data_IF_453727321659
#
_entry.id   IF_453727321659
#
_cell.length_a   1.000
_cell.length_b   1.000
_cell.length_c   1.000
_cell.angle_alpha   90.00
_cell.angle_beta   90.00
_cell.angle_gamma   90.00
#
_symmetry.space_group_name_H-M   'P 1'
#
loop_
_entity.id
_entity.type
_entity.pdbx_description
1 polymer ?
#
# COMPACT_ATOMS: atom_id res chain seq x y z
N UNK A 1 9.62 -40.27 -0.67
CA UNK A 1 8.60 -39.33 -0.93
C UNK A 1 8.60 -38.13 -0.82
N UNK A 2 8.37 -37.89 -2.50
CA UNK A 2 8.44 -36.78 -2.79
C UNK A 2 7.25 -36.15 -2.50
N UNK A 3 7.23 -34.95 -1.88
CA UNK A 3 6.17 -34.07 -1.74
C UNK A 3 5.56 -33.12 -3.18
N UNK A 4 5.79 -33.45 -4.23
CA UNK A 4 4.42 -33.20 -5.22
C UNK A 4 3.76 -31.87 -4.78
N UNK A 5 4.66 -31.12 -3.92
CA UNK A 5 3.11 -30.17 -3.87
C UNK A 5 2.72 -28.91 -4.81
N UNK A 6 1.80 -29.69 -5.66
CA UNK A 6 1.04 -29.32 -6.34
C UNK A 6 1.68 -27.32 -6.70
N UNK A 7 1.96 -26.85 -7.50
CA UNK A 7 2.25 -25.36 -7.83
C UNK A 7 1.22 -25.45 -9.03
N UNK A 8 -0.41 -24.77 -8.40
CA UNK A 8 -1.11 -23.88 -8.51
C UNK A 8 -0.53 -23.33 -10.04
N UNK A 9 -1.20 -23.74 -11.40
CA UNK A 9 -0.62 -23.20 -12.70
C UNK A 9 -0.74 -21.94 -12.03
N UNK A 10 1.07 -21.28 -12.55
CA UNK A 10 0.73 -19.70 -12.28
C UNK A 10 -0.15 -18.93 -13.63
N UNK A 11 -1.23 -18.86 -12.80
CA UNK A 11 -1.92 -18.08 -14.43
C UNK A 11 -2.03 -16.76 -14.83
N UNK A 12 -1.17 -16.92 -15.94
CA UNK A 12 -0.25 -15.54 -16.32
C UNK A 12 -1.54 -14.73 -16.62
N UNK A 13 -1.76 -14.23 -15.93
CA UNK A 13 -3.11 -12.49 -15.82
C UNK A 13 -2.27 -12.18 -17.79
N UNK A 14 -3.51 -12.11 -18.79
CA UNK A 14 -3.53 -11.70 -20.30
C UNK A 14 -3.03 -10.78 -20.38
N UNK A 15 -2.42 -9.76 -21.05
CA UNK A 15 -1.99 -8.43 -21.08
C UNK A 15 -3.16 -7.69 -21.07
N UNK A 16 -4.50 -7.51 -21.13
CA UNK A 16 -5.50 -6.85 -21.23
C UNK A 16 -5.81 -7.35 -19.82
N UNK A 17 -6.28 -8.10 -19.07
CA UNK A 17 -6.34 -8.79 -17.73
C UNK A 17 -5.72 -7.47 -16.79
N UNK A 18 -3.84 -7.82 -17.31
CA UNK A 18 -2.97 -7.21 -16.15
C UNK A 18 -3.28 -5.48 -16.26
N UNK A 19 -3.80 -5.11 -17.39
CA UNK A 19 -3.81 -3.70 -17.54
C UNK A 19 -5.46 -3.22 -16.82
N UNK A 20 -6.28 -3.79 -16.81
CA UNK A 20 -7.46 -3.90 -16.10
C UNK A 20 -7.43 -3.80 -14.67
N UNK A 21 -6.59 -5.18 -14.46
CA UNK A 21 -6.46 -4.71 -12.85
C UNK A 21 -5.43 -3.99 -12.37
N UNK A 22 -4.47 -3.28 -12.78
CA UNK A 22 -3.60 -1.90 -12.97
C UNK A 22 -4.23 -1.27 -12.80
N UNK A 23 -5.05 -0.34 -13.39
CA UNK A 23 -6.39 0.62 -13.44
C UNK A 23 -7.29 0.65 -12.21
N UNK A 24 -7.55 -0.51 -11.59
CA UNK A 24 -8.56 -0.80 -10.68
C UNK A 24 -7.87 -0.60 -9.02
N UNK A 25 -6.65 -1.33 -9.31
CA UNK A 25 -5.65 -0.60 -8.19
C UNK A 25 -5.41 0.50 -8.19
N UNK A 26 -4.91 1.27 -8.85
CA UNK A 26 -4.96 2.72 -9.22
C UNK A 26 -5.41 3.65 -8.84
N UNK A 27 -7.10 3.18 -9.39
CA UNK A 27 -8.23 3.64 -8.68
C UNK A 27 -8.95 3.39 -7.42
N UNK A 28 -8.43 2.73 -6.74
CA UNK A 28 -8.41 2.37 -5.17
C UNK A 28 -7.60 3.31 -4.37
N UNK A 29 -5.87 2.97 -5.17
CA UNK A 29 -5.40 4.17 -4.38
C UNK A 29 -5.90 5.66 -4.30
N UNK A 30 -5.96 6.12 -5.80
CA UNK A 30 -6.33 7.20 -5.95
C UNK A 30 -7.35 7.99 -4.85
N UNK A 31 -8.52 7.05 -4.89
CA UNK A 31 -9.80 7.20 -4.06
C UNK A 31 -9.66 7.29 -2.89
N UNK A 32 -8.52 6.30 -2.16
CA UNK A 32 -8.48 6.56 -0.74
C UNK A 32 -7.56 6.71 0.24
N UNK A 33 -6.16 7.47 -0.70
CA UNK A 33 -5.33 7.61 -0.10
C UNK A 33 -4.56 8.88 -0.46
N UNK A 34 -5.04 9.58 -1.68
CA UNK A 34 -4.45 10.64 -2.66
C UNK A 34 -5.69 12.31 -1.83
N UNK A 35 -5.71 12.65 -1.11
CA UNK A 35 -6.55 13.72 -0.54
C UNK A 35 -5.76 15.00 -0.95
N UNK A 36 -6.26 15.93 -2.29
CA UNK A 36 -5.16 16.47 -2.74
C UNK A 36 -5.09 17.65 -2.04
N UNK A 37 -3.46 18.19 -2.44
CA UNK A 37 -3.16 19.94 -1.97
C UNK A 37 -3.36 20.33 -3.90
N UNK A 38 -3.43 21.69 -4.32
CA UNK A 38 -2.98 21.81 -5.22
C UNK A 38 -1.60 21.83 -5.76
N UNK A 39 -1.20 21.38 -7.04
CA UNK A 39 -0.27 20.76 -7.78
C UNK A 39 0.34 19.74 -7.34
N UNK A 40 -0.46 18.85 -6.52
CA UNK A 40 -0.37 17.39 -6.44
C UNK A 40 0.79 16.46 -7.85
N UNK A 41 1.74 16.08 -7.20
CA UNK A 41 2.77 15.13 -8.60
C UNK A 41 1.99 13.98 -9.09
N UNK A 42 0.82 13.30 -8.46
CA UNK A 42 -0.06 12.76 -8.72
C UNK A 42 -0.45 12.73 -10.14
N UNK A 43 -0.78 14.21 -10.46
CA UNK A 43 -1.89 14.69 -11.34
C UNK A 43 -1.04 15.65 -12.77
N UNK A 44 0.03 16.42 -11.65
CA UNK A 44 1.03 17.53 -12.39
C UNK A 44 1.97 16.66 -12.96
N UNK A 45 2.81 15.79 -12.74
CA UNK A 45 3.96 15.53 -12.81
C UNK A 45 4.19 13.90 -13.51
N UNK A 46 3.19 13.23 -13.74
CA UNK A 46 2.85 11.55 -13.87
C UNK A 46 3.05 10.70 -13.13
N UNK A 47 2.99 11.23 -11.45
CA UNK A 47 3.02 10.44 -10.88
C UNK A 47 2.30 9.33 -10.67
N UNK A 48 1.13 9.56 -11.26
CA UNK A 48 -0.34 7.95 -11.49
C UNK A 48 0.45 7.60 -12.40
N UNK A 49 1.23 7.68 -13.27
CA UNK A 49 1.55 6.79 -14.32
C UNK A 49 2.75 5.83 -13.73
N UNK A 50 3.75 7.05 -13.06
CA UNK A 50 4.75 6.02 -12.41
C UNK A 50 4.47 4.80 -11.07
N UNK A 51 3.13 5.04 -10.86
CA UNK A 51 2.34 3.98 -10.03
C UNK A 51 2.37 3.41 -10.64
N UNK A 52 1.12 3.40 -11.93
CA UNK A 52 0.34 2.45 -12.61
C UNK A 52 1.98 1.39 -13.23
N UNK A 53 2.83 2.09 -13.83
CA UNK A 53 3.41 1.01 -14.06
C UNK A 53 4.19 0.03 -13.59
N UNK A 54 4.65 0.37 -12.12
CA UNK A 54 5.01 -0.59 -10.50
C UNK A 54 4.26 -1.39 -10.37
N UNK A 55 2.46 -0.92 -10.25
CA UNK A 55 1.83 -2.04 -10.04
C UNK A 55 1.11 -2.86 -10.99
N UNK A 56 1.46 -2.55 -12.43
CA UNK A 56 1.57 -3.30 -13.72
C UNK A 56 2.67 -4.51 -13.48
N UNK A 57 4.22 -3.77 -13.12
CA UNK A 57 4.94 -5.20 -12.94
C UNK A 57 4.67 -6.55 -12.00
N UNK A 58 4.08 -6.00 -11.12
CA UNK A 58 3.86 -7.23 -10.17
C UNK A 58 2.77 -7.51 -10.50
N UNK A 59 1.55 -7.25 -11.10
CA UNK A 59 0.56 -7.77 -11.69
C UNK A 59 0.50 -9.12 -12.69
N UNK A 60 1.52 -8.30 -13.68
CA UNK A 60 2.02 -9.13 -14.86
C UNK A 60 2.92 -10.37 -14.28
N UNK A 61 3.26 -10.03 -13.15
CA UNK A 61 4.03 -11.22 -12.27
C UNK A 61 3.09 -12.53 -11.40
N UNK A 62 2.22 -11.74 -11.44
CA UNK A 62 1.29 -12.43 -10.05
C UNK A 62 1.91 -12.62 -8.52
N UNK A 63 2.80 -11.71 -8.55
CA UNK A 63 3.38 -11.43 -7.09
C UNK A 63 2.29 -10.08 -5.95
N UNK A 64 2.58 -10.14 -4.68
CA UNK A 64 2.06 -9.59 -3.83
C UNK A 64 2.37 -7.58 -4.51
N UNK A 65 1.54 -6.76 -3.95
CA UNK A 65 2.34 -5.81 -4.41
C UNK A 65 2.93 -5.33 -2.89
N UNK A 66 4.57 -4.43 -3.14
CA UNK A 66 5.16 -4.23 -1.54
C UNK A 66 4.99 -2.96 -1.45
N UNK A 67 4.22 -2.30 -0.42
CA UNK A 67 4.48 -0.85 -0.32
C UNK A 67 5.33 -1.24 1.35
N UNK A 68 6.25 0.17 1.06
CA UNK A 68 7.44 0.28 2.15
C UNK A 68 6.61 2.32 2.63
N UNK A 69 6.06 1.93 4.09
CA UNK A 69 5.52 3.08 4.59
C UNK A 69 6.48 3.46 5.79
N UNK A 70 7.11 4.38 5.69
CA UNK A 70 7.81 5.20 6.88
C UNK A 70 7.10 5.77 7.84
N UNK A 71 6.33 4.99 8.86
CA UNK A 71 5.28 5.78 9.32
C UNK A 71 5.40 5.27 11.26
N UNK A 72 4.17 6.04 11.84
CA UNK A 72 4.16 5.13 12.61
C UNK A 72 5.25 5.55 14.07
N UNK A 73 6.36 7.30 13.96
CA UNK A 73 7.10 6.86 15.05
C UNK A 73 6.89 7.00 16.44
N UNK A 74 7.18 7.41 16.73
CA UNK A 74 7.32 7.80 18.48
C UNK A 74 6.68 8.88 18.64
N UNK A 75 5.66 8.93 19.69
CA UNK A 75 4.55 9.77 19.73
C UNK A 75 5.34 11.26 19.80
N UNK A 76 4.71 12.37 20.03
CA UNK A 76 5.54 13.66 19.94
C UNK A 76 6.20 13.84 21.54
N UNK A 77 6.64 14.06 22.19
CA UNK A 77 6.84 14.62 23.37
C UNK A 77 6.47 15.59 24.07
N UNK A 78 5.34 16.57 23.08
CA UNK A 78 4.98 17.47 23.53
C UNK A 78 3.36 16.95 24.05
N UNK A 79 2.92 16.97 25.67
CA UNK A 79 1.67 16.67 25.92
C UNK A 79 0.60 17.49 25.45
N UNK A 80 0.89 18.55 24.84
CA UNK A 80 -0.47 19.41 24.32
C UNK A 80 -0.64 18.63 22.80
N UNK A 81 0.03 17.94 22.43
CA UNK A 81 -0.12 17.42 21.25
C UNK A 81 -0.39 15.82 20.87
N UNK A 82 -0.02 15.30 22.16
CA UNK A 82 -1.02 13.92 22.45
C UNK A 82 -1.45 13.57 23.53
N UNK A 83 -1.93 12.67 23.46
CA UNK A 83 -2.90 12.13 24.93
C UNK A 83 -1.98 11.08 25.81
N UNK A 84 -1.12 11.31 25.31
CA UNK A 84 0.17 10.06 26.10
C UNK A 84 0.90 9.41 25.49
N UNK A 85 2.14 8.73 25.83
CA UNK A 85 2.85 7.84 25.20
C UNK A 85 2.54 6.67 24.17
N UNK A 86 1.49 6.25 24.52
CA UNK A 86 0.81 5.61 23.80
C UNK A 86 0.63 5.44 22.77
N UNK A 87 0.78 4.47 21.52
CA UNK A 87 -0.59 4.53 20.77
C UNK A 87 -1.91 5.02 21.07
N UNK A 88 -2.23 5.51 20.33
CA UNK A 88 -4.27 6.21 20.70
C UNK A 88 -5.26 5.73 19.62
N UNK A 89 -5.97 5.99 19.07
CA UNK A 89 -7.40 6.16 18.28
C UNK A 89 -6.87 6.20 16.79
N UNK A 90 -5.95 7.34 16.96
CA UNK A 90 -5.25 7.96 15.55
C UNK A 90 -4.89 7.03 14.89
N UNK A 91 -3.97 6.52 15.55
CA UNK A 91 -3.14 5.05 15.20
C UNK A 91 -3.70 3.61 14.73
N UNK A 92 -4.56 3.47 15.43
CA UNK A 92 -5.89 2.70 15.55
C UNK A 92 -6.32 2.46 14.03
N UNK A 93 -6.93 4.19 13.79
CA UNK A 93 -8.09 4.56 12.47
C UNK A 93 -7.11 4.54 11.23
N UNK A 94 -5.97 4.94 11.19
CA UNK A 94 -4.98 4.83 10.54
C UNK A 94 -4.66 3.21 10.04
N UNK A 95 -4.21 2.24 11.01
CA UNK A 95 -4.38 1.14 10.54
C UNK A 95 -5.34 0.64 9.82
N UNK A 96 -6.33 0.57 10.49
CA UNK A 96 -8.06 0.10 10.06
C UNK A 96 -7.81 1.19 8.53
N UNK A 97 -7.78 2.02 8.38
CA UNK A 97 -8.39 2.24 6.99
C UNK A 97 -7.20 1.59 6.13
N UNK A 98 -5.49 1.24 6.63
CA UNK A 98 -4.63 0.70 5.88
C UNK A 98 -5.29 -0.93 5.19
N UNK A 99 -5.87 -1.30 6.33
CA UNK A 99 -6.45 -2.45 6.00
C UNK A 99 -7.74 -2.68 5.16
N UNK A 100 -8.15 -1.70 5.41
CA UNK A 100 -9.62 -1.35 3.99
C UNK A 100 -9.02 -1.50 2.74
N UNK A 101 -8.00 -0.40 2.11
CA UNK A 101 -7.56 -0.08 0.99
C UNK A 101 -6.87 -1.79 0.63
N UNK A 102 -6.44 -2.44 1.87
CA UNK A 102 -5.66 -3.91 1.32
C UNK A 102 -6.62 -5.14 1.08
N UNK A 103 -8.00 -5.19 1.61
CA UNK A 103 -9.20 -5.91 1.42
C UNK A 103 -9.67 -5.43 0.02
N UNK A 104 -9.83 -4.13 -0.25
CA UNK A 104 -10.49 -3.54 -1.55
C UNK A 104 -9.24 -4.18 -2.55
N UNK A 105 -7.88 -4.31 -2.36
CA UNK A 105 -6.77 -4.76 -3.54
C UNK A 105 -7.39 -5.88 -3.64
N UNK A 106 -7.60 -6.93 -2.59
CA UNK A 106 -7.32 -8.08 -2.31
C UNK A 106 -8.54 -8.48 -3.09
N UNK A 107 -9.59 -8.02 -3.52
CA UNK A 107 -10.93 -8.57 -3.96
C UNK A 107 -10.72 -8.27 -5.56
N UNK A 108 -9.69 -7.41 -6.33
CA UNK A 108 -9.59 -7.49 -7.61
C UNK A 108 -7.96 -8.28 -7.87
N UNK A 109 -7.37 -8.45 -7.15
CA UNK A 109 -5.55 -9.13 -7.26
C UNK A 109 -5.78 -9.92 -6.04
N UNK A 110 -6.04 -11.37 -6.26
CA UNK A 110 -5.68 -12.30 -5.38
C UNK A 110 -4.10 -12.18 -4.43
N UNK A 111 -3.16 -11.84 -5.03
CA UNK A 111 -1.72 -11.63 -4.07
C UNK A 111 -1.68 -10.26 -3.16
N UNK A 112 -2.90 -9.72 -3.36
CA UNK A 112 -3.16 -8.65 -2.55
C UNK A 112 -1.96 -7.69 -2.12
N UNK A 113 -1.58 -6.88 -1.24
CA UNK A 113 -0.73 -6.27 -0.95
C UNK A 113 0.15 -6.29 0.37
N UNK A 114 0.97 -6.14 0.57
CA UNK A 114 2.08 -6.43 2.28
C UNK A 114 2.19 -4.62 2.14
N UNK A 115 1.91 -4.43 3.27
CA UNK A 115 2.68 -3.02 4.00
C UNK A 115 3.62 -3.37 4.98
N UNK A 116 4.92 -3.18 4.69
CA UNK A 116 6.22 -2.89 4.87
C UNK A 116 6.53 -1.51 6.14
N UNK A 117 5.93 -1.30 7.12
CA UNK A 117 5.91 -0.08 8.09
C UNK A 117 7.56 -0.17 8.55
N UNK A 118 7.90 0.78 8.45
CA UNK A 118 9.39 1.14 8.58
C UNK A 118 9.34 2.15 9.49
N UNK A 119 9.43 2.01 10.72
CA UNK A 119 9.08 2.96 11.92
C UNK A 119 10.68 3.88 12.22
N UNK A 120 10.37 4.95 11.75
CA UNK A 120 11.58 5.73 12.05
C UNK A 120 11.56 6.66 13.56
N UNK A 121 11.70 6.32 14.62
CA UNK A 121 11.93 6.21 15.74
C UNK A 121 13.33 6.65 16.26
N UNK A 122 13.74 5.90 16.01
CA UNK A 122 15.39 6.27 16.35
C UNK A 122 16.30 6.60 15.46
N UNK A 123 15.96 7.46 14.05
CA UNK A 123 16.96 8.36 13.17
C UNK A 123 17.25 9.52 14.21
N UNK A 124 15.80 9.99 14.56
CA UNK A 124 15.59 11.27 14.94
C UNK A 124 15.90 11.74 16.29
N UNK A 125 16.48 10.24 17.74
CA UNK A 125 16.46 10.78 19.02
C UNK A 125 17.99 11.36 18.88
N UNK A 126 18.15 12.90 18.78
CA UNK A 126 19.59 13.09 19.21
C UNK A 126 19.35 14.04 20.31
#
# INVERSE_FOLDING_TARGET
>A
MTRDCLLEPFSSHTPQEVDDITSQIVDIIERNYIHFPKHDQWFTSGGKQRFADKVRYHVARNIPLEFVLPAFPVKSCNPDKTLGKCPDKAEELAIDSMKIVADLIKAVYAPGVHYNVASDGHVFSD
#
